data_IF_023634348431
#
_entry.id   IF_023634348431
#
_cell.length_a   1.000
_cell.length_b   1.000
_cell.length_c   1.000
_cell.angle_alpha   90.00
_cell.angle_beta   90.00
_cell.angle_gamma   90.00
#
_symmetry.space_group_name_H-M   'P 1'
#
loop_
_entity.id
_entity.type
_entity.pdbx_description
1 polymer ?
#
# COMPACT_ATOMS: atom_id res chain seq x y z
N UNK A 1 9.68 -6.92 24.88
CA UNK A 1 9.31 -6.20 23.46
C UNK A 1 10.48 -5.14 23.31
N UNK A 2 11.10 -5.16 22.14
CA UNK A 2 11.86 -3.89 21.42
C UNK A 2 11.42 -2.91 21.53
N UNK A 3 12.02 -1.46 23.01
CA UNK A 3 11.64 -0.07 22.89
C UNK A 3 11.19 1.13 21.73
N UNK A 4 10.88 0.43 20.16
CA UNK A 4 11.26 1.35 19.16
C UNK A 4 11.14 2.60 19.46
N UNK A 5 11.78 3.77 19.41
CA UNK A 5 11.53 5.19 19.69
C UNK A 5 11.58 5.68 18.39
N UNK A 6 12.09 5.37 17.46
CA UNK A 6 12.57 5.73 16.07
C UNK A 6 12.41 5.03 15.05
N UNK A 7 12.00 5.39 13.91
CA UNK A 7 11.63 4.31 12.95
C UNK A 7 12.73 4.71 12.07
N UNK A 8 13.53 4.20 10.90
CA UNK A 8 14.05 4.15 10.35
C UNK A 8 13.84 3.28 8.79
N UNK A 9 14.66 4.14 7.67
CA UNK A 9 14.36 3.47 6.55
C UNK A 9 14.07 2.03 6.01
N UNK A 10 14.98 1.18 6.66
CA UNK A 10 14.87 -0.16 6.62
C UNK A 10 13.82 -0.99 7.32
N UNK A 11 13.61 -0.55 8.79
CA UNK A 11 12.14 -1.03 9.27
C UNK A 11 10.89 -0.11 8.43
N UNK A 12 10.90 0.81 7.59
CA UNK A 12 10.02 1.26 7.20
C UNK A 12 9.70 0.41 5.60
N UNK A 13 10.83 -0.12 5.29
CA UNK A 13 10.43 -0.81 4.35
C UNK A 13 10.04 -2.00 4.65
N UNK A 14 10.52 -2.86 5.77
CA UNK A 14 9.62 -4.09 6.00
C UNK A 14 8.26 -4.33 6.39
N UNK A 15 8.01 -2.86 7.21
CA UNK A 15 6.31 -2.60 7.38
C UNK A 15 5.63 -2.60 6.16
N UNK A 16 6.30 -1.74 5.07
CA UNK A 16 4.83 -1.87 3.82
C UNK A 16 4.81 -2.81 3.37
N UNK A 17 6.11 -4.20 3.22
CA UNK A 17 6.42 -5.06 2.41
C UNK A 17 5.66 -5.90 2.83
N UNK A 18 5.32 -5.77 4.95
CA UNK A 18 4.37 -7.06 5.51
C UNK A 18 2.86 -6.70 5.49
N UNK A 19 2.77 -5.36 5.16
CA UNK A 19 1.20 -4.77 5.40
C UNK A 19 0.53 -5.00 3.56
N UNK A 20 2.00 -5.14 2.54
CA UNK A 20 1.44 -5.61 0.94
C UNK A 20 1.06 -7.28 0.84
N UNK A 21 2.11 -7.85 1.93
CA UNK A 21 1.73 -9.53 1.97
C UNK A 21 0.44 -10.03 2.52
N UNK A 22 -0.19 -9.01 3.70
CA UNK A 22 -0.87 -9.06 4.62
C UNK A 22 -2.06 -8.73 3.42
N UNK A 23 -2.36 -7.22 2.85
CA UNK A 23 -3.27 -7.39 2.04
C UNK A 23 -3.07 -8.24 0.74
N UNK A 24 -2.13 -9.27 0.28
CA UNK A 24 -2.13 -9.91 -0.90
C UNK A 24 -2.82 -10.81 0.09
N UNK A 25 -2.80 -11.60 0.95
CA UNK A 25 -3.43 -12.59 1.24
C UNK A 25 -4.76 -12.89 1.81
N UNK A 26 -5.54 -11.29 1.95
CA UNK A 26 -6.49 -11.38 2.36
C UNK A 26 -7.29 -10.53 1.23
N UNK A 27 -7.06 -10.33 0.39
CA UNK A 27 -7.81 -9.40 -0.99
C UNK A 27 -9.30 -10.01 -1.08
N UNK A 28 -9.15 -11.11 -1.47
CA UNK A 28 -10.37 -11.76 -1.59
C UNK A 28 -11.54 -11.60 -0.21
N UNK A 29 -11.22 -11.38 0.85
CA UNK A 29 -12.24 -11.41 1.82
C UNK A 29 -12.39 -10.02 1.72
N UNK A 30 -11.80 -8.79 1.29
CA UNK A 30 -12.04 -6.91 0.87
C UNK A 30 -13.28 -7.55 -0.24
N UNK A 31 -12.86 -7.98 -1.27
CA UNK A 31 -13.98 -8.07 -2.58
C UNK A 31 -15.09 -8.90 -2.16
N UNK A 32 -15.56 -9.44 -1.13
CA UNK A 32 -16.65 -10.26 -0.31
C UNK A 32 -17.47 -9.02 0.33
N UNK A 33 -16.87 -8.23 0.90
CA UNK A 33 -17.55 -7.29 1.94
C UNK A 33 -18.08 -6.35 1.24
N UNK A 34 -17.36 -5.93 -0.12
CA UNK A 34 -18.27 -4.67 -1.21
C UNK A 34 -19.04 -5.21 -1.81
N UNK A 35 -20.30 -5.52 -1.34
CA UNK A 35 -21.80 -6.21 -1.52
C UNK A 35 -22.74 -5.01 -2.29
N UNK A 36 -22.75 -3.86 -2.08
CA UNK A 36 -23.52 -2.28 -2.11
C UNK A 36 -22.32 -1.55 -3.03
N UNK A 37 -23.81 -0.45 -3.90
CA UNK A 37 -24.79 -1.24 -4.24
C UNK A 37 -25.17 -2.49 -5.68
N UNK A 38 -23.80 -3.03 -5.80
CA UNK A 38 -23.71 -3.93 -7.00
C UNK A 38 -22.55 -4.68 -6.46
N UNK A 39 -22.55 -6.10 -6.43
CA UNK A 39 -21.06 -6.24 -6.05
C UNK A 39 -20.12 -6.66 -6.83
N UNK A 40 -19.11 -5.28 -7.81
CA UNK A 40 -18.24 -5.71 -8.42
C UNK A 40 -17.30 -6.22 -8.10
N UNK A 41 -16.89 -6.96 -6.15
CA UNK A 41 -15.76 -7.58 -6.47
C UNK A 41 -14.96 -7.81 -6.57
N UNK A 42 -14.08 -6.84 -6.42
CA UNK A 42 -13.25 -6.19 -7.20
C UNK A 42 -11.45 -5.40 -6.25
N UNK A 43 -13.10 -4.68 -5.25
CA UNK A 43 -12.03 -3.30 -4.36
C UNK A 43 -10.88 -4.20 -3.64
N UNK A 44 -10.95 -5.39 -2.83
CA UNK A 44 -9.36 -5.89 -2.90
C UNK A 44 -8.49 -6.08 -3.79
N UNK A 45 -9.25 -6.53 -4.79
CA UNK A 45 -8.00 -6.59 -6.38
C UNK A 45 -7.75 -5.52 -6.27
N UNK A 46 -8.39 -4.28 -6.77
CA UNK A 46 -7.95 -3.56 -7.08
C UNK A 46 -6.75 -2.65 -5.65
N UNK A 47 -7.26 -2.73 -4.28
CA UNK A 47 -6.42 -2.53 -3.47
C UNK A 47 -4.99 -3.12 -3.51
N UNK A 48 -5.32 -4.73 -3.49
CA UNK A 48 -3.81 -4.95 -3.63
C UNK A 48 -2.73 -4.79 -5.12
N UNK A 49 -3.51 -4.56 -5.95
CA UNK A 49 -2.42 -4.21 -7.13
C UNK A 49 -2.08 -2.80 -6.77
N UNK A 50 -2.64 -2.32 -6.67
CA UNK A 50 -2.35 -0.54 -6.05
C UNK A 50 -0.87 -0.43 -5.53
N UNK A 51 -1.24 -1.33 -3.76
CA UNK A 51 -0.25 -0.96 -2.96
C UNK A 51 0.82 -2.09 -3.24
N UNK A 52 0.39 -3.20 -4.47
CA UNK A 52 1.73 -3.61 -4.29
C UNK A 52 2.59 -3.16 -5.67
N UNK A 53 2.18 -2.39 -6.29
CA UNK A 53 2.72 -1.49 -7.15
C UNK A 53 3.58 -0.58 -6.18
N UNK A 54 3.13 0.29 -5.37
CA UNK A 54 4.01 1.33 -4.73
C UNK A 54 4.77 0.67 -3.55
N UNK A 55 4.60 -0.42 -3.47
CA UNK A 55 5.83 -1.05 -2.59
C UNK A 55 6.96 -1.71 -3.37
N UNK A 56 6.38 -1.74 -4.11
CA UNK A 56 7.76 -2.17 -5.60
C UNK A 56 8.63 -1.18 -5.69
N UNK A 57 8.09 0.07 -6.02
CA UNK A 57 9.38 1.45 -6.42
C UNK A 57 9.74 1.76 -5.43
N UNK A 58 8.97 1.72 -3.64
CA UNK A 58 9.67 1.93 -2.54
C UNK A 58 10.75 1.05 -1.82
N UNK A 59 10.83 -0.13 -2.78
CA UNK A 59 11.56 -1.02 -2.26
C UNK A 59 13.06 -0.67 -3.20
N UNK A 60 12.64 -0.17 -3.81
CA UNK A 60 14.09 0.31 -5.00
C UNK A 60 14.38 0.98 -4.81
N UNK A 61 14.38 2.11 -3.70
CA UNK A 61 15.00 2.73 -2.84
C UNK A 61 16.20 2.76 -2.35
N UNK A 62 17.54 3.59 -2.81
CA UNK A 62 18.51 2.97 -1.94
C UNK A 62 18.86 4.14 -1.13
N UNK A 63 18.00 3.96 -0.05
CA UNK A 63 18.25 5.40 0.95
C UNK A 63 17.30 4.70 2.30
N UNK A 64 18.29 5.30 3.16
CA UNK A 64 18.06 4.81 4.91
C UNK A 64 16.95 5.50 5.70
N UNK A 65 16.38 6.60 4.48
CA UNK A 65 15.89 8.01 4.65
C UNK A 65 14.23 7.72 4.59
N UNK A 66 13.46 7.39 5.77
CA UNK A 66 11.87 7.28 5.81
C UNK A 66 11.03 7.95 4.39
N UNK A 67 11.38 9.41 4.40
CA UNK A 67 11.01 10.34 3.61
C UNK A 67 11.06 9.81 1.92
N UNK A 68 12.33 9.84 1.68
CA UNK A 68 13.11 9.33 0.49
C UNK A 68 12.10 8.02 -0.16
N UNK A 69 11.65 7.25 0.91
CA UNK A 69 10.99 6.04 0.22
C UNK A 69 9.61 5.93 0.64
N UNK A 70 8.72 6.84 1.55
CA UNK A 70 7.79 7.16 1.61
C UNK A 70 6.97 8.00 0.22
N UNK A 71 8.14 8.84 -0.03
CA UNK A 71 7.42 9.48 -1.48
C UNK A 71 7.63 8.90 -3.06
N UNK A 72 8.89 7.46 -3.00
CA UNK A 72 8.98 6.82 -3.59
C UNK A 72 7.42 6.33 -3.72
N UNK A 73 6.64 5.34 -2.60
CA UNK A 73 5.30 4.34 -2.22
C UNK A 73 4.38 5.47 -2.79
N UNK A 74 4.19 6.71 -2.37
CA UNK A 74 2.94 8.05 -2.48
C UNK A 74 3.02 7.44 -4.23
N UNK A 75 4.14 7.70 -5.00
CA UNK A 75 4.18 7.77 -6.36
C UNK A 75 3.94 6.67 -6.87
N UNK A 76 4.20 5.56 -6.65
CA UNK A 76 3.66 4.37 -6.92
C UNK A 76 2.44 4.16 -6.60
N UNK A 77 1.96 4.33 -5.48
CA UNK A 77 0.71 3.96 -5.42
C UNK A 77 -0.48 4.89 -6.37
N UNK A 78 0.16 6.07 -6.41
CA UNK A 78 -0.63 7.03 -7.37
C UNK A 78 -0.39 6.19 -8.90
N UNK A 79 0.64 6.34 -9.30
CA UNK A 79 0.56 5.23 -11.03
C UNK A 79 -0.14 4.30 -11.05
N UNK A 80 0.04 3.28 -9.75
CA UNK A 80 -0.41 2.03 -10.17
C UNK A 80 -1.77 2.42 -9.30
N UNK A 81 -2.48 2.77 -9.45
CA UNK A 81 -3.59 3.32 -9.22
C UNK A 81 -5.13 1.97 -9.95
N UNK A 82 -5.82 1.47 -9.06
CA UNK A 82 -6.80 0.84 -9.83
C UNK A 82 -8.10 0.81 -9.31
N UNK A 83 -9.09 1.41 -10.26
CA UNK A 83 -10.58 1.49 -9.58
C UNK A 83 -10.43 2.94 -8.61
N UNK A 84 -11.46 2.56 -7.72
CA UNK A 84 -11.67 4.15 -6.69
C UNK A 84 -10.86 3.84 -5.62
N UNK A 85 -11.08 2.20 -5.23
CA UNK A 85 -10.40 2.06 -4.22
C UNK A 85 -9.04 1.65 -4.02
N UNK A 86 -8.36 1.95 -5.40
CA UNK A 86 -7.13 1.93 -5.71
C UNK A 86 -6.25 3.71 -5.64
N UNK A 87 -7.51 4.62 -6.40
CA UNK A 87 -7.55 6.17 -6.03
C UNK A 87 -7.40 6.36 -4.48
N UNK A 88 -8.74 6.38 -4.01
CA UNK A 88 -8.75 6.82 -2.47
C UNK A 88 -7.48 5.66 -1.93
N UNK A 89 -7.57 5.02 -1.93
CA UNK A 89 -5.91 4.31 -1.27
C UNK A 89 -4.50 5.43 -1.21
N UNK A 90 -4.46 5.59 -2.78
CA UNK A 90 -3.03 6.28 -2.68
C UNK A 90 -3.19 7.72 -2.72
N UNK A 91 -4.45 8.54 -2.35
CA UNK A 91 -4.43 9.75 -2.14
C UNK A 91 -4.21 9.85 -0.17
N UNK A 92 -4.48 8.37 0.85
CA UNK A 92 -4.02 8.60 2.11
C UNK A 92 -2.86 8.58 1.99
N UNK A 93 -2.03 8.01 1.32
CA UNK A 93 -0.46 7.58 1.48
C UNK A 93 0.16 8.93 0.85
N UNK A 94 -0.35 9.67 -0.18
CA UNK A 94 -0.07 11.47 -0.38
C UNK A 94 -0.10 12.13 0.77
N UNK A 95 -0.91 11.92 1.50
CA UNK A 95 -1.69 13.31 2.57
C UNK A 95 -2.38 13.88 1.73
N UNK A 96 -3.52 14.06 1.66
CA UNK A 96 -4.36 15.10 1.72
C UNK A 96 -4.06 16.63 1.73
#
# INVERSE_FOLDING_TARGET
MANYTTLDGAQFKVMIESGANHLSNRYQEIDALNVFPVPDGDTGTNMNLTFGAGVNDALKVHSDKVFEIAKALSKGLLMGARGNSGVILSQIFRGF
#
